data_IF_100824216692
#
_entry.id   IF_100824216692
#
_cell.length_a   1.000
_cell.length_b   1.000
_cell.length_c   1.000
_cell.angle_alpha   90.00
_cell.angle_beta   90.00
_cell.angle_gamma   90.00
#
_symmetry.space_group_name_H-M   'P 1'
#
loop_
_entity.id
_entity.type
_entity.pdbx_description
1 polymer ?
#
# COMPACT_ATOMS: atom_id res chain seq x y z
N UNK A 1 16.15 -0.63 8.37
CA UNK A 1 16.52 -0.67 7.34
C UNK A 1 17.89 -0.70 6.85
N UNK A 2 18.43 0.38 7.04
CA UNK A 2 19.98 0.49 6.90
C UNK A 2 20.61 -0.53 7.96
N UNK A 3 21.91 -0.97 6.99
CA UNK A 3 22.47 -0.38 5.96
C UNK A 3 22.12 -0.83 4.79
N UNK A 4 20.82 -1.59 4.61
CA UNK A 4 20.67 -2.41 3.11
C UNK A 4 20.21 -0.97 1.88
N UNK A 5 19.30 0.08 2.64
CA UNK A 5 18.51 1.13 1.96
C UNK A 5 19.44 2.59 1.78
N UNK A 6 20.78 2.14 2.20
CA UNK A 6 21.93 3.58 2.28
C UNK A 6 21.74 3.47 0.50
N UNK A 7 21.83 2.42 -0.12
CA UNK A 7 22.37 2.30 -1.62
C UNK A 7 21.26 1.53 -2.29
N UNK A 8 20.35 0.88 -2.07
CA UNK A 8 19.35 0.96 -2.37
C UNK A 8 17.95 0.82 -2.20
N UNK A 9 16.95 1.53 -2.56
CA UNK A 9 15.63 2.09 -2.46
C UNK A 9 14.79 0.61 -1.94
N UNK A 10 14.13 0.74 -0.85
CA UNK A 10 13.47 -0.59 -0.15
C UNK A 10 12.71 -1.43 -0.92
N UNK A 11 11.46 -0.76 -2.04
CA UNK A 11 11.15 -1.39 -3.07
C UNK A 11 11.82 -2.49 -3.98
N UNK A 12 12.88 -1.87 -3.78
CA UNK A 12 14.03 -2.89 -4.65
C UNK A 12 14.87 -3.84 -3.93
N UNK A 13 14.67 -4.04 -2.92
CA UNK A 13 15.42 -4.61 -2.25
C UNK A 13 15.21 -6.43 -2.62
N UNK A 14 15.90 -7.35 -2.71
CA UNK A 14 15.55 -8.27 -3.49
C UNK A 14 15.40 -9.51 -2.14
N UNK A 15 13.93 -10.32 -2.38
CA UNK A 15 13.06 -11.16 -2.04
C UNK A 15 12.93 -12.17 -3.29
N UNK A 16 13.12 -13.10 -2.44
CA UNK A 16 13.28 -14.80 -3.60
C UNK A 16 13.74 -14.88 -4.83
N UNK A 17 14.50 -13.89 -5.18
CA UNK A 17 15.11 -13.53 -6.28
C UNK A 17 15.32 -12.57 -6.89
N UNK A 18 14.18 -11.99 -6.77
CA UNK A 18 13.79 -10.61 -7.62
C UNK A 18 13.42 -9.26 -6.28
N UNK A 19 12.74 -8.33 -7.26
CA UNK A 19 12.67 -6.64 -5.81
C UNK A 19 11.37 -7.14 -5.54
N UNK A 20 11.39 -6.59 -3.97
CA UNK A 20 10.33 -6.68 -3.95
C UNK A 20 8.79 -6.00 -4.57
N UNK A 21 8.94 -4.59 -5.00
CA UNK A 21 7.40 -4.39 -6.08
C UNK A 21 7.46 -5.12 -6.84
N UNK A 22 8.46 -5.69 -8.02
CA UNK A 22 8.34 -6.91 -8.84
C UNK A 22 6.93 -7.96 -8.68
N UNK A 23 7.11 -8.38 -7.27
CA UNK A 23 6.10 -9.15 -6.76
C UNK A 23 4.44 -8.88 -6.87
N UNK A 24 4.59 -7.57 -6.38
CA UNK A 24 2.77 -6.64 -6.62
C UNK A 24 3.06 -6.55 -7.97
N UNK A 25 3.68 -5.84 -8.87
CA UNK A 25 3.50 -5.40 -10.26
C UNK A 25 3.18 -6.66 -11.17
N UNK A 26 3.13 -8.08 -10.44
CA UNK A 26 3.15 -9.25 -11.33
C UNK A 26 1.72 -9.54 -11.05
N UNK A 27 1.74 -9.58 -9.60
CA UNK A 27 0.27 -10.23 -9.24
C UNK A 27 -0.65 -8.95 -9.76
N UNK A 28 -0.50 -7.88 -9.74
CA UNK A 28 -1.46 -6.36 -10.47
C UNK A 28 -1.44 -6.97 -11.74
N UNK A 29 -0.95 -7.23 -12.30
CA UNK A 29 -1.15 -7.57 -13.81
C UNK A 29 -1.23 -8.76 -13.91
N UNK A 30 -1.04 -10.33 -13.24
CA UNK A 30 -2.21 -11.17 -12.82
C UNK A 30 -3.49 -11.05 -12.90
N UNK A 31 -3.87 -10.26 -12.17
CA UNK A 31 -5.02 -9.31 -11.52
C UNK A 31 -6.17 -8.73 -13.51
N UNK A 32 -5.23 -8.39 -14.07
CA UNK A 32 -5.85 -7.68 -14.83
C UNK A 32 -5.64 -6.36 -14.55
N UNK A 33 -4.75 -5.43 -13.70
CA UNK A 33 -4.53 -4.12 -13.25
C UNK A 33 -2.79 -3.51 -14.00
N UNK A 34 -3.06 -3.25 -15.53
CA UNK A 34 -2.39 -2.64 -16.17
C UNK A 34 -1.11 -1.69 -16.11
N UNK A 35 -1.86 -0.68 -15.63
CA UNK A 35 -1.98 0.83 -15.65
C UNK A 35 -1.09 1.09 -14.27
N UNK A 36 -0.51 1.53 -14.03
CA UNK A 36 0.38 1.57 -12.77
C UNK A 36 0.88 2.71 -12.04
N UNK A 37 0.89 3.65 -11.48
CA UNK A 37 1.12 4.76 -11.18
C UNK A 37 2.72 4.17 -9.75
N UNK A 38 3.72 5.61 -9.84
CA UNK A 38 5.01 4.85 -8.49
C UNK A 38 4.87 5.82 -8.19
N UNK A 39 4.67 6.48 -7.16
CA UNK A 39 5.29 7.42 -6.15
C UNK A 39 6.98 7.31 -5.30
N UNK A 40 7.49 8.34 -5.97
CA UNK A 40 8.56 7.73 -4.79
C UNK A 40 9.71 8.93 -5.17
N UNK A 41 10.31 9.09 -3.63
CA UNK A 41 11.45 10.11 -3.32
C UNK A 41 12.78 9.87 -3.17
N UNK A 42 13.23 8.87 -2.20
CA UNK A 42 14.66 8.57 -1.80
C UNK A 42 15.13 7.58 -2.87
N UNK A 43 16.19 7.94 -3.63
CA UNK A 43 17.04 6.88 -4.54
C UNK A 43 15.96 6.84 -6.05
N UNK A 44 14.74 7.25 -5.97
CA UNK A 44 13.94 6.88 -7.12
C UNK A 44 14.59 6.58 -8.58
N UNK A 45 15.45 7.50 -9.52
CA UNK A 45 15.95 7.44 -10.36
C UNK A 45 16.18 5.83 -10.33
N UNK A 46 16.58 4.94 -8.95
CA UNK A 46 17.53 3.71 -9.10
C UNK A 46 15.36 3.08 -9.55
N UNK A 47 14.54 3.17 -9.40
CA UNK A 47 13.48 2.97 -9.46
C UNK A 47 12.96 2.34 -10.68
N UNK A 48 13.03 3.96 -11.63
CA UNK A 48 12.47 3.78 -12.60
C UNK A 48 13.26 3.39 -14.05
N UNK A 49 14.87 3.18 -13.19
CA UNK A 49 16.01 2.88 -14.25
C UNK A 49 15.77 1.34 -14.34
N UNK A 50 15.06 0.53 -13.14
CA UNK A 50 15.05 -0.91 -12.45
C UNK A 50 13.99 -1.64 -13.27
N UNK A 51 12.39 -0.78 -13.30
CA UNK A 51 11.57 -0.88 -13.82
C UNK A 51 10.99 -0.88 -15.16
N UNK A 52 12.19 0.38 -15.23
CA UNK A 52 11.56 0.98 -17.19
C UNK A 52 9.96 1.55 -17.00
N UNK A 53 9.24 1.64 -18.57
CA UNK A 53 7.88 1.18 -18.28
C UNK A 53 7.25 0.48 -18.43
N UNK A 54 7.76 -0.45 -17.22
CA UNK A 54 6.88 -1.78 -17.00
C UNK A 54 6.69 -2.49 -18.13
N UNK A 55 6.86 -2.75 -19.66
CA UNK A 55 6.16 -3.50 -20.65
C UNK A 55 7.10 -4.85 -20.33
N UNK A 56 8.10 -4.95 -20.00
CA UNK A 56 9.03 -6.51 -19.75
C UNK A 56 7.93 -6.69 -18.46
N UNK A 57 6.77 -6.51 -17.64
CA UNK A 57 6.36 -7.00 -16.76
C UNK A 57 4.71 -7.30 -17.01
N UNK A 58 4.19 -6.70 -18.61
CA UNK A 58 2.84 -6.31 -19.22
C UNK A 58 2.50 -5.45 -18.58
N UNK A 59 3.02 -4.36 -18.16
CA UNK A 59 2.08 -3.42 -17.34
C UNK A 59 2.81 -1.86 -18.34
N UNK A 60 2.06 -0.50 -17.60
CA UNK A 60 2.45 0.54 -18.31
C UNK A 60 2.56 1.26 -17.31
N UNK A 61 3.62 1.59 -16.61
CA UNK A 61 4.33 2.01 -15.25
C UNK A 61 4.50 3.57 -15.98
N UNK A 62 4.06 4.84 -14.87
CA UNK A 62 4.28 6.25 -14.69
C UNK A 62 4.29 6.73 -13.85
N UNK A 63 5.40 7.28 -13.35
CA UNK A 63 6.15 7.86 -12.30
C UNK A 63 5.49 9.05 -11.70
N UNK A 64 5.58 9.43 -10.22
CA UNK A 64 5.34 10.81 -9.36
C UNK A 64 6.28 10.55 -8.63
N UNK A 65 7.42 11.62 -9.20
CA UNK A 65 9.04 12.17 -8.45
C UNK A 65 8.02 12.94 -7.19
N UNK A 66 8.78 13.06 -6.04
CA UNK A 66 8.12 13.29 -4.90
C UNK A 66 9.39 14.39 -4.72
N UNK A 67 9.37 15.88 -3.78
CA UNK A 67 10.35 16.35 -3.78
C UNK A 67 11.46 15.75 -2.46
N UNK A 68 13.05 16.28 -2.13
CA UNK A 68 13.40 15.20 -1.27
C UNK A 68 13.01 15.51 0.22
N UNK A 69 13.16 14.32 0.95
CA UNK A 69 12.17 14.08 2.07
C UNK A 69 10.69 13.63 1.95
N UNK A 70 10.54 13.77 0.34
CA UNK A 70 8.73 12.99 0.42
C UNK A 70 7.65 13.32 0.84
N UNK A 71 6.83 12.93 0.87
CA UNK A 71 5.40 13.95 1.20
C UNK A 71 4.69 13.25 1.74
N UNK A 72 5.02 12.17 2.08
CA UNK A 72 4.14 11.02 3.34
C UNK A 72 3.37 10.39 2.54
N UNK A 73 2.64 9.35 2.89
CA UNK A 73 1.73 8.43 1.75
C UNK A 73 0.26 9.83 1.43
N UNK A 74 -0.27 10.23 2.14
CA UNK A 74 -1.25 11.06 1.50
C UNK A 74 -1.01 12.11 0.74
N UNK A 75 0.13 12.77 0.93
CA UNK A 75 1.03 14.06 0.03
C UNK A 75 1.18 13.47 -1.47
N UNK A 76 2.13 12.28 -1.11
CA UNK A 76 2.51 11.59 -2.78
C UNK A 76 1.11 11.04 -3.52
N UNK A 77 0.28 10.34 -2.72
CA UNK A 77 -1.35 9.91 -3.26
C UNK A 77 -1.57 11.45 -3.83
N UNK A 78 -1.63 12.70 -3.00
CA UNK A 78 -2.50 13.23 -3.96
C UNK A 78 -1.39 14.50 -4.95
N UNK A 79 -0.48 14.37 -4.95
CA UNK A 79 0.31 14.61 -6.32
C UNK A 79 0.49 13.88 -7.19
N UNK A 80 -0.12 12.57 -7.04
CA UNK A 80 -0.04 11.43 -8.06
C UNK A 80 -1.70 11.61 -8.87
N UNK A 81 -2.39 12.25 -8.16
CA UNK A 81 -3.68 12.29 -8.94
C UNK A 81 -4.08 12.18 -10.09
N UNK A 82 -3.28 13.39 -10.80
CA UNK A 82 -3.32 13.48 -12.23
C UNK A 82 -2.91 12.28 -12.84
N UNK A 83 -2.17 11.38 -12.58
CA UNK A 83 -1.78 10.48 -13.11
C UNK A 83 -3.00 9.53 -13.20
N UNK A 84 -3.52 9.20 -12.27
CA UNK A 84 -4.45 8.38 -11.69
C UNK A 84 -5.89 8.73 -12.11
N UNK A 85 -6.45 9.47 -12.36
CA UNK A 85 -7.46 9.88 -13.15
C UNK A 85 -8.47 10.40 -11.77
N UNK A 86 -10.12 9.79 -12.62
CA UNK A 86 -10.84 10.57 -11.49
C UNK A 86 -11.83 8.92 -11.27
N UNK A 87 -11.23 7.85 -11.43
CA UNK A 87 -11.89 6.47 -11.01
C UNK A 87 -11.40 6.32 -9.72
N UNK A 88 -12.21 5.33 -8.59
CA UNK A 88 -11.14 4.58 -7.49
C UNK A 88 -9.74 3.91 -7.95
N UNK A 89 -8.74 4.06 -7.30
CA UNK A 89 -8.05 3.28 -7.89
C UNK A 89 -7.60 2.05 -6.74
N UNK A 90 -6.43 1.25 -6.70
CA UNK A 90 -5.65 0.39 -5.82
C UNK A 90 -4.44 0.84 -5.17
N UNK A 91 -4.34 1.12 -4.18
CA UNK A 91 -3.25 1.69 -3.49
C UNK A 91 -2.64 0.67 -2.42
N UNK A 92 -1.25 0.62 -3.05
CA UNK A 92 -0.65 -0.63 -2.32
C UNK A 92 0.65 -0.17 -1.85
N UNK A 93 1.17 -0.33 -0.78
CA UNK A 93 2.64 -0.22 -0.17
C UNK A 93 3.46 -1.02 -0.48
N UNK A 94 4.53 -0.38 -1.03
CA UNK A 94 5.65 -1.19 -1.67
C UNK A 94 6.59 -1.35 -0.70
N UNK A 95 6.52 -1.52 0.35
CA UNK A 95 6.84 -2.19 1.61
C UNK A 95 6.38 -3.00 2.58
N UNK A 96 5.39 -4.05 1.58
CA UNK A 96 5.06 -5.22 2.36
C UNK A 96 4.94 -5.92 1.19
N UNK A 97 4.69 -6.78 1.71
CA UNK A 97 4.40 -8.57 0.73
C UNK A 97 3.49 -9.01 1.67
N UNK A 98 2.13 -9.80 0.65
CA UNK A 98 1.42 -10.81 0.89
C UNK A 98 1.43 -11.94 -0.88
N UNK A 99 0.76 -12.75 -0.50
CA UNK A 99 0.11 -13.76 -1.46
C UNK A 99 -1.15 -13.06 -1.77
N UNK A 100 -2.05 -12.41 -1.30
CA UNK A 100 -3.51 -11.82 -1.83
C UNK A 100 -3.36 -11.86 -3.08
N UNK A 101 -4.73 -12.75 -3.56
CA UNK A 101 -5.47 -11.94 -5.05
C UNK A 101 -6.14 -11.23 -4.84
N UNK A 102 -4.84 -9.98 -5.91
CA UNK A 102 -6.02 -8.56 -6.12
C UNK A 102 -7.29 -8.62 -7.13
N UNK A 103 -7.41 -9.96 -7.90
CA UNK A 103 -8.80 -10.01 -8.34
C UNK A 103 -9.56 -9.82 -7.38
N UNK A 104 -9.64 -9.86 -6.09
CA UNK A 104 -10.39 -9.74 -4.88
C UNK A 104 -10.71 -8.19 -4.76
N UNK A 105 -10.20 -7.26 -4.73
CA UNK A 105 -9.83 -5.80 -4.85
C UNK A 105 -11.13 -5.45 -6.53
N UNK A 106 -10.75 -5.50 -7.22
CA UNK A 106 -11.62 -5.52 -8.48
C UNK A 106 -13.47 -5.49 -8.06
N UNK A 107 -13.47 -7.34 -7.53
CA UNK A 107 -14.99 -6.88 -7.05
C UNK A 107 -15.46 -6.52 -5.98
N UNK A 108 -14.57 -5.48 -5.22
CA UNK A 108 -14.58 -5.07 -4.08
C UNK A 108 -15.32 -3.77 -4.91
N UNK A 109 -17.27 -3.33 -4.75
CA UNK A 109 -17.59 -1.50 -5.03
C UNK A 109 -17.21 -0.95 -3.76
N UNK A 110 -17.16 0.12 -4.15
CA UNK A 110 -16.40 1.43 -3.11
C UNK A 110 -17.88 1.89 -2.27
N UNK A 111 -18.80 1.83 -3.46
CA UNK A 111 -20.23 2.54 -2.76
C UNK A 111 -19.76 3.78 -2.24
N UNK A 112 -20.70 4.29 -1.07
CA UNK A 112 -20.92 5.27 -0.71
C UNK A 112 -19.28 5.86 -0.02
N UNK A 113 -18.55 4.69 0.06
CA UNK A 113 -17.28 4.98 1.10
C UNK A 113 -15.78 5.72 0.04
N UNK A 114 -15.67 6.44 0.66
CA UNK A 114 -14.30 6.87 0.23
C UNK A 114 -13.20 6.72 0.10
N UNK A 115 -13.46 5.41 0.74
CA UNK A 115 -12.08 4.09 0.97
C UNK A 115 -12.39 2.76 1.53
N UNK A 116 -11.83 1.86 1.00
CA UNK A 116 -12.07 0.41 1.59
C UNK A 116 -10.56 0.04 1.92
N UNK A 117 -10.79 -0.63 3.28
CA UNK A 117 -9.23 -0.86 3.69
C UNK A 117 -9.52 -2.19 3.79
N UNK A 118 -8.32 -3.55 3.46
CA UNK A 118 -8.02 -4.47 4.00
C UNK A 118 -7.14 -4.44 5.22
N UNK A 119 -7.46 -5.18 6.14
CA UNK A 119 -6.59 -5.27 7.52
C UNK A 119 -6.21 -6.64 8.20
N UNK A 120 -5.55 -6.88 8.61
CA UNK A 120 -4.66 -8.14 9.23
C UNK A 120 -4.58 -8.00 10.37
N UNK A 121 -4.43 -9.21 11.04
CA UNK A 121 -4.19 -9.47 12.20
C UNK A 121 -2.91 -9.07 12.70
N UNK A 122 -2.92 -8.49 14.08
CA UNK A 122 -1.79 -7.50 14.95
C UNK A 122 -0.81 -8.56 14.82
N UNK A 123 0.40 -8.03 14.04
CA UNK A 123 1.88 -8.26 14.35
C UNK A 123 2.49 -8.06 15.42
N UNK A 124 3.33 -8.65 15.77
CA UNK A 124 4.12 -8.55 16.98
C UNK A 124 4.49 -6.58 17.58
N UNK A 125 4.67 -6.29 16.57
CA UNK A 125 5.49 -4.90 16.19
C UNK A 125 4.42 -3.81 16.24
N UNK A 126 3.14 -4.43 16.04
CA UNK A 126 1.77 -3.78 16.08
C UNK A 126 0.60 -4.05 16.93
N UNK A 127 0.99 -4.58 18.19
CA UNK A 127 0.01 -5.22 18.78
C UNK A 127 -1.33 -4.44 19.04
N UNK A 128 -1.08 -3.46 19.15
CA UNK A 128 -2.59 -2.08 19.35
C UNK A 128 -3.56 -2.02 18.00
N UNK A 129 -2.58 -2.66 16.98
CA UNK A 129 -3.78 -2.17 15.91
C UNK A 129 -3.36 -0.81 15.13
N UNK A 130 -4.60 -0.45 14.25
CA UNK A 130 -4.39 0.85 14.32
C UNK A 130 -5.72 1.09 13.64
N UNK A 131 -6.65 0.38 13.46
CA UNK A 131 -8.42 1.05 12.99
C UNK A 131 -9.38 -0.31 13.45
N UNK A 132 -10.68 -0.04 14.18
CA UNK A 132 -11.31 -0.94 14.76
C UNK A 132 -12.21 -1.52 13.13
N UNK A 133 -12.86 -2.73 12.95
CA UNK A 133 -13.88 -3.28 11.71
C UNK A 133 -14.83 -4.06 12.98
N UNK A 134 -15.77 -3.26 12.47
CA UNK A 134 -17.27 -4.09 12.58
C UNK A 134 -18.15 -4.05 11.52
N UNK A 135 -18.84 -4.97 11.35
CA UNK A 135 -19.89 -5.50 9.72
C UNK A 135 -19.55 -4.28 8.81
N UNK A 136 -18.34 -4.39 8.43
CA UNK A 136 -17.39 -3.80 7.55
C UNK A 136 -16.96 -2.51 7.05
N UNK A 137 -17.30 -1.80 8.65
CA UNK A 137 -17.27 -0.19 8.93
C UNK A 137 -15.86 0.09 9.84
N UNK A 138 -15.17 0.44 8.73
CA UNK A 138 -13.41 0.94 10.05
C UNK A 138 -13.73 2.22 10.60
N UNK A 139 -13.65 2.21 11.45
CA UNK A 139 -13.32 3.26 12.82
C UNK A 139 -12.11 3.67 13.02
N UNK A 140 -11.57 4.77 13.24
CA UNK A 140 -10.50 5.05 14.36
C UNK A 140 -11.01 4.87 16.02
N UNK A 141 -10.40 3.85 16.35
CA UNK A 141 -10.87 3.42 18.01
C UNK A 141 -10.24 4.13 19.00
N UNK A 142 -10.82 5.32 19.60
CA UNK A 142 -10.22 5.83 20.52
C UNK A 142 -10.99 5.37 21.93
N UNK A 143 -11.49 4.05 21.93
CA UNK A 143 -11.72 3.12 22.73
C UNK A 143 -10.77 1.67 23.44
N UNK A 144 -10.64 1.37 24.81
CA UNK A 144 -10.19 0.50 24.68
C UNK A 144 -10.91 -1.04 24.66
N UNK A 145 -12.27 -0.66 24.06
CA UNK A 145 -12.85 -1.62 24.27
C UNK A 145 -13.10 -2.55 23.14
N UNK A 146 -13.07 -1.97 21.85
CA UNK A 146 -12.87 -2.54 20.46
C UNK A 146 -12.04 -3.31 20.07
N UNK A 147 -12.01 -4.41 19.30
CA UNK A 147 -10.98 -5.51 18.97
C UNK A 147 -10.06 -4.53 17.44
N UNK A 148 -9.06 -3.95 17.36
CA UNK A 148 -8.34 -3.06 16.33
C UNK A 148 -7.62 -4.14 15.54
N UNK A 149 -7.33 -4.04 14.25
CA UNK A 149 -6.76 -4.90 13.47
C UNK A 149 -5.28 -3.51 12.82
N UNK A 150 -4.54 -4.08 12.24
CA UNK A 150 -3.64 -3.45 11.69
C UNK A 150 -4.21 -3.39 9.94
N UNK A 151 -3.22 -2.19 9.64
CA UNK A 151 -3.72 -1.76 8.34
C UNK A 151 -2.76 -2.10 7.02
N UNK A 152 -3.03 -3.18 6.35
CA UNK A 152 -1.82 -3.77 5.68
C UNK A 152 -1.28 -2.80 4.54
N UNK A 153 -1.96 -1.70 4.37
CA UNK A 153 -1.23 -0.73 3.46
C UNK A 153 -1.65 -1.46 2.00
N UNK A 154 -2.80 -1.98 2.09
CA UNK A 154 -3.73 -2.15 0.53
C UNK A 154 -5.17 -1.72 0.72
N UNK A 155 -5.31 -0.84 0.05
CA UNK A 155 -6.75 0.17 -0.31
C UNK A 155 -7.07 0.26 -1.73
N UNK A 156 -8.22 0.32 -1.49
CA UNK A 156 -8.96 1.14 -2.66
C UNK A 156 -9.82 2.49 -2.28
N UNK A 157 -9.36 3.25 -3.12
CA UNK A 157 -9.34 4.79 -3.10
C UNK A 157 -10.42 5.85 -3.83
N UNK A 158 -11.28 6.46 -3.41
CA UNK A 158 -11.76 7.45 -4.27
C UNK A 158 -11.20 8.63 -3.93
N UNK A 159 -10.39 9.46 -5.39
CA UNK A 159 -10.03 11.10 -5.58
C UNK A 159 -11.01 11.87 -4.72
N UNK A 160 -12.33 11.34 -4.47
CA UNK A 160 -12.80 12.70 -3.96
C UNK A 160 -12.74 12.61 -2.36
N UNK A 161 -11.63 11.62 -1.75
CA UNK A 161 -11.23 11.53 -0.23
C UNK A 161 -10.16 12.76 -0.39
N UNK A 162 -9.44 12.95 -1.36
CA UNK A 162 -8.88 14.27 -1.47
C UNK A 162 -9.16 15.59 -2.02
N UNK A 163 -10.75 15.79 -1.53
CA UNK A 163 -11.43 17.11 -2.31
C UNK A 163 -10.58 18.26 -1.80
N UNK A 164 -10.88 18.51 -0.47
CA UNK A 164 -9.91 19.26 0.17
C UNK A 164 -9.22 19.79 0.91
N UNK A 165 -7.78 18.97 0.19
CA UNK A 165 -6.74 18.83 0.20
C UNK A 165 -5.57 19.78 -0.55
N UNK A 166 -4.70 20.32 0.06
CA UNK A 166 -3.60 21.26 -0.46
C UNK A 166 -2.19 19.95 -0.80
N UNK A 167 -1.97 20.66 -1.77
CA UNK A 167 -0.36 20.57 -1.86
C UNK A 167 0.28 20.13 -0.53
N UNK A 168 1.01 19.30 -0.29
CA UNK A 168 2.24 19.21 0.68
C UNK A 168 2.35 18.17 1.26
N UNK A 169 2.97 17.94 2.80
CA UNK A 169 3.51 17.02 3.36
C UNK A 169 2.48 16.55 4.09
N UNK A 170 1.55 15.13 4.10
CA UNK A 170 0.82 15.13 5.04
C UNK A 170 0.32 13.54 4.47
N UNK A 171 -0.14 12.58 6.21
CA UNK A 171 -0.24 11.48 6.05
C UNK A 171 -1.82 10.83 5.37
N UNK A 172 -1.81 9.60 4.81
CA UNK A 172 -3.08 8.83 4.68
C UNK A 172 -4.11 8.87 5.51
N UNK A 173 -3.50 8.10 6.63
CA UNK A 173 -4.40 7.95 7.86
C UNK A 173 -4.71 9.00 8.71
N UNK A 174 -4.53 10.09 8.56
CA UNK A 174 -5.26 11.71 8.95
C UNK A 174 -6.56 11.63 8.14
N UNK A 175 -6.57 11.41 6.69
CA UNK A 175 -7.42 11.80 5.57
C UNK A 175 -8.48 10.58 6.13
N UNK A 176 -8.20 9.58 6.16
CA UNK A 176 -8.56 7.82 6.77
C UNK A 176 -9.67 8.58 8.06
N UNK A 177 -8.83 8.71 8.95
CA UNK A 177 -9.90 9.19 10.11
C UNK A 177 -10.77 10.18 10.66
N UNK A 178 -10.73 11.14 9.02
CA UNK A 178 -11.66 12.02 9.20
C UNK A 178 -12.55 11.27 8.09
N UNK A 179 -12.73 10.42 7.57
CA UNK A 179 -13.21 9.61 6.47
C UNK A 179 -14.74 9.17 7.25
N UNK A 180 -13.57 8.47 9.03
CA UNK A 180 -14.35 7.92 9.55
C UNK A 180 -15.34 8.08 10.02
N UNK A 181 -15.11 9.45 10.59
CA UNK A 181 -15.78 10.26 11.52
C UNK A 181 -17.11 10.37 11.01
N UNK A 182 -17.19 9.93 9.67
CA UNK A 182 -18.73 10.57 9.12
C UNK A 182 -19.01 8.76 7.98
N UNK A 183 -18.62 7.78 8.73
CA UNK A 183 -18.92 6.16 8.48
C UNK A 183 -18.40 6.14 7.08
N UNK A 184 -17.48 6.47 6.17
CA UNK A 184 -16.95 7.06 4.75
C UNK A 184 -15.86 5.83 4.76
N UNK A 185 -15.57 4.88 5.68
CA UNK A 185 -14.58 4.34 4.99
C UNK A 185 -15.10 2.61 5.59
N UNK A 186 -14.79 2.04 4.50
CA UNK A 186 -15.38 0.53 4.81
C UNK A 186 -14.21 -0.30 4.73
N UNK A 187 -14.26 -1.33 4.79
CA UNK A 187 -13.13 -2.58 4.93
C UNK A 187 -13.68 -3.81 5.10
N UNK A 188 -12.40 -4.71 5.29
CA UNK A 188 -12.37 -6.46 5.40
C UNK A 188 -10.99 -6.98 5.82
N UNK A 189 -11.20 -7.82 6.96
CA UNK A 189 -10.04 -8.57 7.26
C UNK A 189 -9.23 -8.98 5.46
N UNK A 190 -8.30 -8.96 5.49
CA UNK A 190 -7.06 -9.84 4.25
C UNK A 190 -6.91 -11.75 4.99
N UNK A 191 -7.53 -12.17 4.01
CA UNK A 191 -7.26 -13.43 4.43
C UNK A 191 -6.50 -14.35 3.44
N UNK A 192 -5.16 -13.68 3.70
CA UNK A 192 -3.98 -13.99 3.03
C UNK A 192 -2.59 -14.07 3.91
N UNK A 193 -1.69 -14.73 3.44
CA UNK A 193 -0.36 -14.64 3.92
C UNK A 193 0.44 -12.94 4.01
N UNK A 194 0.66 -12.06 4.95
CA UNK A 194 1.21 -10.82 4.81
C UNK A 194 2.41 -10.77 5.38
N UNK A 195 3.20 -10.03 5.67
CA UNK A 195 4.50 -9.36 6.10
C UNK A 195 4.53 -7.96 5.66
N UNK A 196 4.92 -7.13 6.08
CA UNK A 196 5.37 -5.94 7.02
C UNK A 196 7.24 -5.99 7.01
N UNK A 197 7.60 -6.14 5.83
CA UNK A 197 8.86 -6.10 5.29
C UNK A 197 10.12 -4.57 5.90
N UNK A 198 9.45 -4.23 7.40
CA UNK A 198 10.23 -2.67 7.88
C UNK A 198 11.45 -3.24 7.91
N UNK A 199 11.78 -4.51 8.65
CA UNK A 199 13.18 -4.37 8.96
C UNK A 199 14.30 -5.75 8.38
N UNK A 200 15.54 -5.82 8.39
CA UNK A 200 16.30 -6.69 7.49
C UNK A 200 16.11 -8.15 8.70
N UNK A 201 15.65 -8.30 9.56
CA UNK A 201 15.24 -9.47 10.01
C UNK A 201 13.71 -10.24 9.37
N UNK A 202 13.08 -9.10 9.15
CA UNK A 202 11.64 -9.81 8.67
C UNK A 202 11.68 -10.06 7.23
N UNK A 203 12.84 -8.89 6.28
CA UNK A 203 12.90 -9.88 4.93
C UNK A 203 13.76 -10.90 5.13
N UNK A 204 14.32 -11.09 5.76
CA UNK A 204 14.87 -12.70 6.05
C UNK A 204 14.49 -13.90 6.42
N UNK A 205 13.66 -13.36 7.16
CA UNK A 205 12.57 -14.50 7.53
C UNK A 205 11.89 -15.18 6.51
N UNK A 206 10.85 -13.90 5.71
CA UNK A 206 10.17 -14.17 4.27
C UNK A 206 10.84 -15.06 3.36
N UNK A 207 11.80 -14.14 3.31
CA UNK A 207 13.23 -14.84 2.42
C UNK A 207 13.11 -16.70 2.49
N UNK A 208 13.37 -16.50 4.09
CA UNK A 208 13.32 -18.31 4.25
C UNK A 208 12.54 -18.77 4.33
N UNK A 209 11.03 -18.24 4.28
CA UNK A 209 9.58 -18.56 4.06
C UNK A 209 9.33 -18.85 2.82
N UNK A 210 9.52 -18.49 1.93
CA UNK A 210 9.11 -18.56 0.77
C UNK A 210 10.31 -19.41 -0.43
N UNK A 211 11.55 -19.91 0.40
CA UNK A 211 12.49 -20.78 -0.23
C UNK A 211 11.89 -22.41 0.56
N UNK A 212 11.32 -22.13 1.43
CA UNK A 212 10.81 -23.70 1.71
C UNK A 212 9.10 -24.01 1.48
N UNK A 213 8.59 -22.93 1.00
CA UNK A 213 7.31 -23.54 -0.15
C UNK A 213 7.92 -24.02 -1.38
N UNK A 214 8.83 -23.99 -2.17
CA UNK A 214 9.26 -24.48 -3.39
C UNK A 214 9.71 -25.78 -3.08
#
# INVERSE_FOLDING_TARGET
MAPLTDHCPKPLLSLAGKPLIVHHIEKLVAAGITEIVINHAWLGEKIETALGDGQQFGAKIQYSAEPEGGLETGGGVFQALPLLGQEPFLLVNGDVWTDWDYRQALMQPLGEHLAWLWLVANPEHNALGDFSLEQQQVAADETTASKCYTFSGISLISPELFADCEPGFFRLATLLRTAMKTAQVGGALLNANWVDVGTPERLQQLETQLKSEK
#
